data_IF_610102428195
#
_entry.id   IF_610102428195
#
_cell.length_a   1.000
_cell.length_b   1.000
_cell.length_c   1.000
_cell.angle_alpha   90.00
_cell.angle_beta   90.00
_cell.angle_gamma   90.00
#
_symmetry.space_group_name_H-M   'P 1'
#
loop_
_entity.id
_entity.type
_entity.pdbx_description
1 polymer ?
#
# COMPACT_ATOMS: atom_id res chain seq x y z
N UNK A 1 -12.52 11.00 -0.52
CA UNK A 1 -11.38 9.99 -1.38
C UNK A 1 -9.65 10.81 -1.36
N UNK A 2 -8.85 10.56 -0.99
CA UNK A 2 -7.67 11.55 -1.36
C UNK A 2 -7.19 11.11 -2.69
N UNK A 3 -6.54 12.07 -3.30
CA UNK A 3 -6.25 12.51 -4.59
C UNK A 3 -4.74 11.92 -4.87
N UNK A 4 -4.04 11.75 -5.87
CA UNK A 4 -2.92 11.93 -5.95
C UNK A 4 -2.08 12.85 -5.73
N UNK A 5 -2.52 14.00 -6.09
CA UNK A 5 -2.30 15.36 -5.63
C UNK A 5 -1.72 15.37 -4.23
N UNK A 6 -3.17 14.71 -3.49
CA UNK A 6 -3.24 15.14 -2.33
C UNK A 6 -1.69 14.22 -1.65
N UNK A 7 -1.26 13.22 -1.93
CA UNK A 7 -0.46 12.10 -1.59
C UNK A 7 0.92 12.79 -1.95
N UNK A 8 0.75 13.43 -2.94
CA UNK A 8 2.53 14.49 -3.40
C UNK A 8 2.57 15.51 -2.40
N UNK A 9 1.61 16.12 -2.52
CA UNK A 9 1.57 17.48 -1.53
C UNK A 9 1.73 17.28 0.14
N UNK A 10 1.80 16.10 0.11
CA UNK A 10 1.93 15.66 1.87
C UNK A 10 3.41 15.25 2.18
N UNK A 11 3.48 14.53 1.11
CA UNK A 11 5.04 13.79 0.59
C UNK A 11 6.02 15.44 0.78
N UNK A 12 5.76 16.24 -0.05
CA UNK A 12 6.38 17.07 -0.53
C UNK A 12 6.76 18.12 0.91
N UNK A 13 5.64 18.17 1.94
CA UNK A 13 5.34 18.87 3.17
C UNK A 13 6.66 18.16 3.90
N UNK A 14 6.82 16.79 4.31
CA UNK A 14 7.36 16.12 4.89
C UNK A 14 9.15 16.28 4.46
N UNK A 15 8.65 16.69 3.40
CA UNK A 15 10.94 16.67 2.83
C UNK A 15 10.87 18.48 2.89
N UNK A 16 10.04 19.46 2.58
CA UNK A 16 10.10 20.96 3.12
C UNK A 16 10.71 21.11 4.51
N UNK A 17 10.19 20.27 5.67
CA UNK A 17 10.23 20.29 7.19
C UNK A 17 11.81 20.00 7.46
N UNK A 18 12.12 19.72 6.88
CA UNK A 18 13.97 19.00 7.10
C UNK A 18 14.39 17.48 6.45
N UNK A 19 15.78 17.24 6.96
CA UNK A 19 16.13 15.93 6.76
C UNK A 19 14.75 14.99 6.64
N UNK A 20 14.98 14.22 6.04
CA UNK A 20 13.91 13.13 5.71
C UNK A 20 14.44 11.80 5.02
N UNK A 21 13.20 10.77 5.30
CA UNK A 21 13.37 9.12 4.88
C UNK A 21 12.72 8.34 4.65
N UNK A 22 12.46 7.61 3.58
CA UNK A 22 11.35 6.92 3.06
C UNK A 22 11.69 5.48 2.96
N UNK A 23 10.73 4.55 3.26
CA UNK A 23 10.45 3.15 2.60
C UNK A 23 9.58 3.21 1.51
N UNK A 24 9.46 2.53 0.52
CA UNK A 24 8.21 2.06 -0.54
C UNK A 24 8.04 0.61 -0.35
N UNK A 25 6.98 0.19 -0.09
CA UNK A 25 6.48 -1.43 -0.26
C UNK A 25 5.60 -1.10 -1.61
N UNK A 26 5.84 -2.25 -1.95
CA UNK A 26 4.65 -2.83 -3.41
C UNK A 26 4.15 -4.48 -2.91
N UNK A 27 2.69 -4.06 -2.70
CA UNK A 27 2.10 -5.95 -2.61
C UNK A 27 1.66 -5.83 -3.92
N UNK A 28 2.78 -7.79 -3.75
CA UNK A 28 2.54 -8.28 -4.79
C UNK A 28 0.75 -8.83 -4.97
N UNK A 29 0.44 -9.05 -6.55
CA UNK A 29 -0.98 -9.16 -6.48
C UNK A 29 -1.56 -9.20 -5.93
N UNK A 30 -2.15 -7.30 -5.34
CA UNK A 30 -3.01 -7.42 -4.55
C UNK A 30 -4.93 -7.93 -4.64
N UNK A 31 -5.19 -8.05 -5.80
CA UNK A 31 -6.53 -8.43 -6.07
C UNK A 31 -7.13 -9.80 -5.72
N UNK A 32 -5.76 -10.58 -5.77
CA UNK A 32 -5.90 -11.49 -5.88
C UNK A 32 -5.77 -11.99 -4.07
N UNK A 33 -5.26 -11.04 -3.14
CA UNK A 33 -5.78 -11.18 -2.11
C UNK A 33 -6.74 -10.94 -1.63
N UNK A 34 -7.56 -10.29 -2.14
CA UNK A 34 -8.84 -9.85 -1.46
C UNK A 34 -10.06 -11.29 -2.06
N UNK A 35 -10.95 -11.72 -1.04
CA UNK A 35 -11.81 -12.41 -1.11
C UNK A 35 -13.00 -11.88 -2.04
N UNK A 36 -13.53 -12.62 -2.53
CA UNK A 36 -15.03 -12.10 -3.17
C UNK A 36 -16.24 -13.28 -3.20
N UNK A 37 -17.45 -12.82 -2.81
CA UNK A 37 -18.46 -13.33 -2.52
C UNK A 37 -19.44 -12.97 -3.36
N UNK A 38 -19.52 -13.64 -4.83
CA UNK A 38 -20.28 -13.95 -6.02
C UNK A 38 -21.22 -14.60 -5.84
N UNK A 39 -22.83 -14.81 -5.21
CA UNK A 39 -23.42 -15.94 -5.41
C UNK A 39 -23.93 -16.31 -6.85
N UNK A 40 -24.62 -14.94 -7.01
CA UNK A 40 -24.97 -15.00 -8.84
C UNK A 40 -24.00 -15.56 -9.86
N UNK A 41 -22.75 -15.59 -9.74
CA UNK A 41 -21.62 -16.10 -11.01
C UNK A 41 -21.43 -14.89 -11.68
N UNK A 42 -21.85 -13.77 -11.80
CA UNK A 42 -21.43 -11.98 -12.42
C UNK A 42 -20.23 -12.55 -12.87
N UNK A 43 -18.96 -13.01 -11.82
CA UNK A 43 -17.40 -12.93 -12.07
C UNK A 43 -17.58 -13.93 -13.34
N UNK A 44 -18.00 -15.29 -12.88
CA UNK A 44 -17.54 -16.23 -13.60
C UNK A 44 -16.97 -16.23 -14.80
N UNK A 45 -16.43 -17.22 -15.45
CA UNK A 45 -15.61 -16.82 -16.60
C UNK A 45 -16.03 -18.47 -17.06
N UNK A 46 -16.01 -18.65 -18.45
CA UNK A 46 -16.35 -19.90 -19.57
C UNK A 46 -14.47 -20.12 -20.08
N UNK A 47 -14.18 -21.10 -19.68
CA UNK A 47 -12.74 -21.66 -20.88
C UNK A 47 -13.25 -23.29 -21.28
N UNK A 48 -13.10 -23.39 -22.87
CA UNK A 48 -13.71 -24.88 -22.65
C UNK A 48 -14.46 -24.97 -22.95
N UNK A 49 -15.80 -24.30 -22.38
CA UNK A 49 -16.88 -24.83 -22.48
C UNK A 49 -17.55 -25.21 -20.83
N UNK A 50 -16.17 -25.29 -20.07
CA UNK A 50 -16.46 -25.04 -18.35
C UNK A 50 -16.55 -23.80 -17.99
N UNK A 51 -17.66 -23.65 -16.84
CA UNK A 51 -17.44 -22.38 -16.40
C UNK A 51 -16.74 -22.64 -15.05
N UNK A 52 -15.87 -21.26 -14.38
CA UNK A 52 -15.15 -21.17 -13.49
C UNK A 52 -15.88 -20.18 -12.51
N UNK A 53 -15.70 -20.00 -11.51
CA UNK A 53 -16.09 -18.88 -9.96
C UNK A 53 -14.85 -18.37 -9.55
N UNK A 54 -14.91 -17.16 -9.55
CA UNK A 54 -13.56 -16.83 -8.74
C UNK A 54 -13.60 -16.71 -7.19
N UNK A 55 -12.97 -16.85 -6.40
CA UNK A 55 -12.91 -16.85 -4.95
C UNK A 55 -12.28 -15.78 -4.28
N UNK A 56 -11.57 -14.76 -5.34
CA UNK A 56 -11.06 -13.55 -4.59
C UNK A 56 -11.09 -12.50 -5.79
N UNK A 57 -11.04 -11.32 -5.76
CA UNK A 57 -11.10 -10.19 -6.69
C UNK A 57 -10.28 -10.10 -7.68
N UNK A 58 -10.62 -10.80 -8.88
CA UNK A 58 -10.51 -10.97 -10.42
C UNK A 58 -9.77 -9.22 -11.08
N UNK A 59 -8.37 -9.82 -11.86
CA UNK A 59 -7.74 -8.77 -12.37
C UNK A 59 -9.13 -8.18 -13.63
N UNK A 60 -9.40 -6.92 -13.53
CA UNK A 60 -10.21 -6.42 -14.91
C UNK A 60 -11.45 -6.35 -14.37
N UNK A 61 -11.75 -6.98 -13.71
CA UNK A 61 -13.27 -6.13 -12.81
C UNK A 61 -13.00 -4.88 -12.46
N UNK A 62 -13.99 -3.93 -12.87
CA UNK A 62 -14.42 -2.76 -13.07
C UNK A 62 -14.26 -2.10 -11.76
N UNK A 63 -14.74 -2.76 -10.66
CA UNK A 63 -14.56 -2.24 -9.18
C UNK A 63 -13.51 -2.84 -7.98
N UNK A 64 -12.74 -3.83 -8.94
CA UNK A 64 -11.50 -4.42 -8.40
C UNK A 64 -10.20 -2.78 -7.84
N UNK A 65 -10.49 -1.79 -8.01
CA UNK A 65 -9.84 -0.90 -7.58
C UNK A 65 -10.19 -0.36 -6.29
N UNK A 66 -11.84 0.21 -6.48
CA UNK A 66 -12.16 0.47 -5.65
C UNK A 66 -12.49 -0.22 -3.93
N UNK A 67 -12.18 -1.50 -4.75
CA UNK A 67 -12.58 -2.83 -3.23
C UNK A 67 -10.87 -2.96 -2.99
N UNK A 68 -10.26 -2.81 -3.23
CA UNK A 68 -8.45 -2.49 -3.45
C UNK A 68 -7.99 -1.51 -2.22
N UNK A 69 -8.50 -0.46 -2.54
CA UNK A 69 -8.25 0.74 -1.50
C UNK A 69 -9.31 0.76 -0.24
N UNK A 70 -10.01 0.19 -0.40
CA UNK A 70 -11.54 -0.07 0.70
C UNK A 70 -10.90 -1.14 1.60
N UNK A 71 -9.70 -2.24 1.21
CA UNK A 71 -9.43 -3.21 1.66
C UNK A 71 -8.33 -2.78 2.47
N UNK A 72 -7.32 -2.39 1.88
CA UNK A 72 -6.22 -1.74 2.13
C UNK A 72 -6.32 -0.51 3.35
N UNK A 73 -7.25 0.33 3.03
CA UNK A 73 -7.54 1.81 3.89
C UNK A 73 -8.05 1.03 5.43
N UNK A 74 -9.00 -0.18 5.38
CA UNK A 74 -8.98 -1.31 6.85
C UNK A 74 -7.93 -1.59 7.28
N UNK A 75 -6.54 -1.90 6.41
CA UNK A 75 -5.18 -2.49 7.13
C UNK A 75 -4.61 -1.26 7.65
N UNK A 76 -4.55 -0.80 6.72
CA UNK A 76 -3.89 0.86 7.47
C UNK A 76 -4.25 1.06 8.97
N UNK A 77 -5.90 1.37 8.81
CA UNK A 77 -6.07 2.13 9.98
C UNK A 77 -6.04 1.16 11.51
N UNK A 78 -6.34 -0.23 10.73
CA UNK A 78 -6.33 -1.00 12.27
C UNK A 78 -4.20 -0.68 12.62
N UNK A 79 -3.51 -0.78 12.15
CA UNK A 79 -2.43 -0.70 11.66
C UNK A 79 -1.78 0.62 12.67
N UNK A 80 -2.46 2.14 11.97
CA UNK A 80 -2.04 3.03 13.22
C UNK A 80 -2.93 3.33 14.47
N UNK A 81 -3.97 2.37 14.39
CA UNK A 81 -4.80 2.15 16.10
C UNK A 81 -3.91 1.69 17.08
N UNK A 82 -3.28 0.81 16.40
CA UNK A 82 -2.22 0.33 18.08
C UNK A 82 -0.96 0.59 17.68
N UNK A 83 -0.54 1.78 16.91
CA UNK A 83 0.96 2.61 16.77
C UNK A 83 0.70 3.43 18.11
N UNK A 84 2.30 3.63 18.82
CA UNK A 84 2.28 4.86 19.25
C UNK A 84 2.10 6.70 19.00
N UNK A 85 0.78 7.52 19.69
CA UNK A 85 0.61 8.44 18.86
C UNK A 85 1.51 9.68 18.51
N UNK A 86 2.92 9.03 19.51
CA UNK A 86 4.52 10.24 19.28
C UNK A 86 5.47 9.66 17.95
N UNK A 87 4.96 8.78 17.41
CA UNK A 87 5.61 8.61 15.95
C UNK A 87 5.47 9.26 14.96
N UNK A 88 6.31 9.87 15.03
CA UNK A 88 6.48 11.33 13.58
C UNK A 88 6.16 10.70 12.46
N UNK A 89 5.97 9.63 11.82
CA UNK A 89 5.89 9.26 10.54
C UNK A 89 4.61 8.92 10.18
N UNK A 90 4.31 9.33 8.34
CA UNK A 90 3.48 9.20 7.69
C UNK A 90 3.08 7.99 6.29
N UNK A 91 1.80 7.59 6.68
CA UNK A 91 1.77 6.34 5.35
C UNK A 91 0.94 6.85 4.18
N UNK A 92 1.02 6.84 3.49
CA UNK A 92 -0.10 6.76 2.22
C UNK A 92 0.37 5.86 1.08
N UNK A 93 -0.99 5.00 1.19
CA UNK A 93 -1.43 4.12 0.22
C UNK A 93 -1.74 4.44 -1.10
N UNK A 94 -1.92 4.01 -2.45
CA UNK A 94 -2.25 3.83 -3.64
C UNK A 94 -1.99 2.09 -4.17
N UNK A 95 -3.76 1.59 -4.34
CA UNK A 95 -3.66 0.42 -4.52
C UNK A 95 -2.74 -0.47 -3.50
N UNK A 96 -1.71 -0.91 -4.66
CA UNK A 96 -0.41 -1.61 -4.21
C UNK A 96 0.65 -0.72 -3.91
N UNK A 97 0.78 -0.01 -3.90
CA UNK A 97 1.74 0.71 -3.74
C UNK A 97 1.82 1.59 -2.39
N UNK A 98 2.62 1.21 -1.34
CA UNK A 98 2.95 2.03 -0.29
C UNK A 98 4.25 2.76 0.02
N UNK A 99 3.91 3.86 0.69
CA UNK A 99 5.18 4.51 1.28
C UNK A 99 5.32 5.12 2.64
N UNK A 100 5.83 4.69 3.48
CA UNK A 100 5.86 5.32 4.43
C UNK A 100 7.24 6.52 4.58
N UNK A 101 7.07 7.49 5.25
CA UNK A 101 8.19 8.29 5.45
C UNK A 101 8.37 9.42 6.72
N UNK A 102 8.91 10.10 7.30
CA UNK A 102 9.36 10.83 8.36
C UNK A 102 10.94 10.99 8.74
N UNK A 103 11.05 11.65 9.46
CA UNK A 103 12.36 12.65 9.77
C UNK A 103 13.40 11.60 10.69
N UNK A 104 12.96 10.45 11.47
CA UNK A 104 13.59 10.29 12.12
C UNK A 104 13.96 8.43 11.37
N UNK A 105 15.37 8.06 10.75
CA UNK A 105 15.31 6.84 10.14
C UNK A 105 15.01 5.75 10.67
N UNK A 106 15.30 5.65 12.15
CA UNK A 106 14.90 4.31 13.10
C UNK A 106 13.86 4.32 12.96
N UNK A 107 12.77 5.34 13.76
CA UNK A 107 11.26 5.14 13.51
C UNK A 107 11.15 4.67 11.85
N UNK A 108 10.96 5.34 10.97
CA UNK A 108 11.13 4.46 10.27
C UNK A 108 10.98 3.37 9.48
N UNK A 109 12.28 2.93 9.50
CA UNK A 109 12.81 1.61 9.59
C UNK A 109 12.06 0.49 10.42
N UNK A 110 11.85 1.12 11.91
CA UNK A 110 10.79 0.41 12.57
C UNK A 110 9.50 0.17 12.04
N UNK A 111 8.67 1.04 11.95
CA UNK A 111 8.14 1.32 11.08
C UNK A 111 7.40 0.61 10.24
N UNK A 112 8.62 0.32 8.99
CA UNK A 112 8.37 -0.14 7.88
C UNK A 112 8.38 -1.77 8.37
N UNK A 113 8.98 -2.10 9.35
CA UNK A 113 9.50 -3.84 9.30
C UNK A 113 7.54 -4.09 10.28
N UNK A 114 6.79 -3.39 11.18
CA UNK A 114 6.27 -3.60 11.55
C UNK A 114 5.09 -3.62 10.83
N UNK A 115 4.79 -2.71 9.88
CA UNK A 115 3.82 -2.66 8.75
C UNK A 115 4.11 -3.62 7.94
N UNK A 116 4.83 -5.09 7.52
CA UNK A 116 5.40 -5.84 6.81
C UNK A 116 4.40 -7.03 7.27
N UNK A 117 5.19 -6.83 8.90
CA UNK A 117 5.00 -8.09 9.67
C UNK A 117 2.99 -8.12 9.66
N UNK A 118 2.18 -6.68 10.14
CA UNK A 118 1.20 -6.60 10.00
C UNK A 118 0.17 -6.90 8.71
N UNK A 119 1.09 -6.28 7.55
CA UNK A 119 0.16 -6.44 5.97
C UNK A 119 0.22 -8.23 5.73
N UNK A 120 1.07 -9.03 6.66
CA UNK A 120 1.31 -10.46 6.50
C UNK A 120 0.07 -10.74 6.94
N UNK A 121 0.17 -10.84 8.55
CA UNK A 121 -1.02 -11.26 9.54
C UNK A 121 -2.38 -10.85 8.82
N UNK A 122 -2.53 -9.79 7.95
CA UNK A 122 -3.91 -9.39 7.59
C UNK A 122 -3.76 -10.32 5.92
N UNK A 123 -3.16 -11.22 5.46
CA UNK A 123 -2.95 -12.06 4.15
C UNK A 123 -2.43 -11.58 3.14
N UNK A 124 -1.82 -9.96 3.13
CA UNK A 124 -1.19 -9.30 1.95
C UNK A 124 0.04 -9.96 1.86
N UNK A 125 0.49 -9.63 0.74
CA UNK A 125 2.24 -10.41 0.16
C UNK A 125 2.77 -9.05 -0.34
N UNK A 126 4.25 -8.66 0.25
CA UNK A 126 5.17 -7.98 0.20
C UNK A 126 6.04 -8.17 -0.79
N UNK A 127 5.73 -7.64 -2.24
CA UNK A 127 6.56 -8.21 -3.05
C UNK A 127 8.23 -7.65 -3.14
N UNK A 128 9.24 -8.56 -2.51
CA UNK A 128 10.61 -7.74 -1.78
C UNK A 128 11.49 -7.21 -3.10
N UNK A 129 11.34 -7.80 -3.87
CA UNK A 129 12.38 -6.91 -5.81
C UNK A 129 11.59 -5.85 -5.88
N UNK A 130 10.53 -5.71 -5.67
CA UNK A 130 9.96 -4.14 -6.15
C UNK A 130 9.64 -2.75 -4.89
N UNK A 131 10.09 -3.29 -3.86
CA UNK A 131 10.10 -2.87 -2.45
C UNK A 131 11.51 -2.70 -1.65
N UNK A 132 11.27 -0.93 -1.44
CA UNK A 132 12.68 -0.02 -0.82
C UNK A 132 12.62 -0.35 0.66
N UNK A 133 12.51 -2.01 1.15
CA UNK A 133 12.81 -1.61 2.78
C UNK A 133 13.64 -1.06 3.44
N UNK A 134 14.30 -0.54 3.09
CA UNK A 134 15.86 0.01 4.04
C UNK A 134 15.36 1.51 3.58
N UNK A 135 15.13 2.19 4.57
CA UNK A 135 15.36 4.05 4.62
C UNK A 135 16.10 4.44 3.80
N UNK A 136 15.28 5.38 2.71
CA UNK A 136 16.37 6.06 1.74
C UNK A 136 15.90 7.83 1.96
N UNK A 137 16.71 8.88 1.24
CA UNK A 137 16.43 9.74 0.84
C UNK A 137 16.24 10.27 -0.57
N UNK A 138 15.98 8.92 -1.11
CA UNK A 138 15.70 9.11 -2.76
C UNK A 138 14.79 7.95 -3.49
N UNK A 139 13.52 7.71 -3.45
CA UNK A 139 12.60 6.86 -3.87
C UNK A 139 12.15 7.27 -4.99
N UNK A 140 11.36 6.66 -5.38
CA UNK A 140 10.32 6.65 -6.85
C UNK A 140 8.96 6.38 -6.31
N UNK A 141 7.76 6.81 -6.45
CA UNK A 141 6.61 6.30 -5.94
C UNK A 141 5.71 6.79 -6.64
N UNK A 142 4.94 6.71 -7.29
CA UNK A 142 3.80 7.06 -8.50
C UNK A 142 4.38 8.01 -9.56
N UNK A 143 5.34 7.23 -10.11
CA UNK A 143 5.75 7.83 -10.82
C UNK A 143 7.01 8.95 -10.99
N UNK A 144 6.79 9.52 -9.90
CA UNK A 144 7.38 10.55 -9.28
C UNK A 144 8.96 10.47 -8.09
N UNK A 145 9.96 10.89 -8.98
CA UNK A 145 11.26 10.68 -8.29
C UNK A 145 10.96 11.66 -6.85
N UNK A 146 12.02 11.32 -5.69
CA UNK A 146 12.00 12.35 -4.62
C UNK A 146 13.39 11.94 -4.20
N UNK A 147 14.19 13.32 -4.27
CA UNK A 147 15.42 12.85 -3.92
C UNK A 147 16.13 14.02 -3.22
N UNK A 148 16.63 13.91 -2.07
CA UNK A 148 17.44 15.03 -1.29
C UNK A 148 16.73 15.63 -0.29
N UNK A 149 17.36 16.84 0.04
CA UNK A 149 16.77 17.78 0.73
C UNK A 149 15.80 19.01 -0.76
N UNK A 150 14.86 19.48 0.08
CA UNK A 150 14.33 20.43 -0.53
C UNK A 150 15.05 21.66 -1.60
#
# INVERSE_FOLDING_TARGET
>A
MQTVSDFLDGMADIQRDGEWFATTLHLKDMFYSIPIHDPYGILNVCVGGQMFSWKVCPQGYRNAPALAVTAMKGTIDSFVRTRPKTADVHIWTYVDDVVIMGHDRAVVRITTANLKDHLSDQGWTVNPTKSMSEPSSDIKFLGTQFTGPW
#
